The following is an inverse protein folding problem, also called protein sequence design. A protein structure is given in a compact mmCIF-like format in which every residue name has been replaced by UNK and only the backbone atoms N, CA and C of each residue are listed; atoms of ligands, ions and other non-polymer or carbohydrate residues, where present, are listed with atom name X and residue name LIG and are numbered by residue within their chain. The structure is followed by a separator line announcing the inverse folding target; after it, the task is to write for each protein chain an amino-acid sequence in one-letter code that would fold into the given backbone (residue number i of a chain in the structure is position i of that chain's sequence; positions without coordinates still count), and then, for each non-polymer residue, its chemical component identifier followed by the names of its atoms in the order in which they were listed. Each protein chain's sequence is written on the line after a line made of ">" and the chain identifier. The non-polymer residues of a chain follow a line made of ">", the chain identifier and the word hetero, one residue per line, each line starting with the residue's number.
data_IF_123089262887
#
_entry.id   IF_123089262887
#
_cell.length_a   1.000
_cell.length_b   1.000
_cell.length_c   1.000
_cell.angle_alpha   90.00
_cell.angle_beta   90.00
_cell.angle_gamma   90.00
#
_symmetry.space_group_name_H-M   'P 1'
#
loop_
_entity.id
_entity.type
_entity.pdbx_description
1 polymer ?
#
# COMPACT_ATOMS: atom_id res chain seq x y z
N UNK A 1 -12.17 10.17 5.77
CA UNK A 1 -11.30 10.01 5.96
C UNK A 1 -11.15 8.71 6.15
N UNK A 2 -11.43 7.54 6.06
CA UNK A 2 -10.61 6.08 6.15
C UNK A 2 -10.26 5.75 4.54
N UNK A 3 -10.24 6.63 3.27
CA UNK A 3 -9.96 6.06 2.30
C UNK A 3 -7.84 7.00 2.74
N UNK A 4 -7.60 8.03 3.08
CA UNK A 4 -6.83 8.65 3.34
C UNK A 4 -5.93 7.88 4.64
N UNK A 5 -6.43 7.27 5.40
CA UNK A 5 -5.81 6.31 6.21
C UNK A 5 -5.19 5.42 5.56
N UNK A 6 -5.94 4.25 4.27
CA UNK A 6 -6.04 3.71 3.53
C UNK A 6 -4.74 3.70 2.74
N UNK A 7 -4.74 5.14 1.87
CA UNK A 7 -3.26 5.44 1.45
C UNK A 7 -2.11 5.69 2.17
N UNK A 8 -2.07 6.25 3.59
CA UNK A 8 -0.94 6.43 4.41
C UNK A 8 -0.42 4.93 4.67
N UNK A 9 -1.53 4.14 5.70
CA UNK A 9 -0.87 2.99 5.83
C UNK A 9 -0.27 2.17 4.37
N UNK A 10 -0.86 2.02 3.00
CA UNK A 10 -0.06 1.57 1.85
C UNK A 10 1.31 1.82 1.64
N UNK A 11 0.96 3.02 1.68
CA UNK A 11 2.72 3.57 1.36
C UNK A 11 3.53 3.29 2.66
N UNK A 12 2.81 3.34 3.75
CA UNK A 12 3.88 2.69 5.03
C UNK A 12 4.62 1.20 4.85
N UNK A 13 3.74 0.34 3.99
CA UNK A 13 3.76 -1.03 3.76
C UNK A 13 4.74 -1.46 3.17
N UNK A 14 3.97 -0.94 2.08
CA UNK A 14 4.76 -0.69 1.14
C UNK A 14 6.44 -0.14 0.93
N UNK A 15 6.78 0.71 1.82
CA UNK A 15 7.99 1.25 2.42
C UNK A 15 8.82 0.10 3.26
N UNK A 16 8.48 -1.16 4.44
CA UNK A 16 8.86 -1.52 4.97
C UNK A 16 10.27 -2.34 4.47
N UNK A 17 10.92 -2.13 5.48
CA UNK A 17 12.45 -2.78 5.39
C UNK A 17 13.22 -2.31 6.39
N UNK A 18 14.66 -2.01 6.36
CA UNK A 18 15.01 -2.46 4.83
C UNK A 18 15.02 -4.23 4.69
N UNK A 19 15.28 -4.84 3.58
CA UNK A 19 15.79 -6.12 3.08
C UNK A 19 14.66 -7.42 3.98
N UNK A 20 13.82 -6.75 4.80
CA UNK A 20 12.73 -7.83 5.26
C UNK A 20 11.76 -7.40 5.59
N UNK A 21 11.12 -6.59 4.57
CA UNK A 21 10.01 -6.15 4.30
C UNK A 21 9.68 -5.73 2.94
N UNK A 22 8.57 -5.14 2.12
CA UNK A 22 8.23 -5.33 0.94
C UNK A 22 9.39 -4.64 0.35
N UNK A 23 9.67 -3.33 0.57
CA UNK A 23 10.71 -2.27 0.20
C UNK A 23 10.54 -1.60 -1.22
N UNK A 24 9.49 -2.07 -1.90
CA UNK A 24 8.78 -1.60 -2.79
C UNK A 24 9.04 0.43 -3.10
N UNK A 25 8.64 0.57 -2.40
CA UNK A 25 8.82 2.19 -2.18
C UNK A 25 10.01 2.33 -1.30
N UNK A 26 11.23 3.44 -1.41
CA UNK A 26 11.81 4.21 -0.97
C UNK A 26 11.26 5.34 -0.07
N UNK A 27 11.54 5.79 0.96
CA UNK A 27 10.75 6.89 1.88
C UNK A 27 11.22 7.97 2.02
N UNK A 28 11.17 8.85 1.86
CA UNK A 28 12.02 10.01 2.70
C UNK A 28 12.84 9.95 4.07
N UNK A 29 13.83 10.07 4.08
CA UNK A 29 14.69 10.09 5.57
C UNK A 29 14.25 11.96 6.20
N UNK A 30 13.10 11.78 6.71
CA UNK A 30 13.09 13.40 6.96
C UNK A 30 13.67 13.59 8.61
N UNK A 31 14.18 12.67 9.06
CA UNK A 31 14.61 12.89 10.86
C UNK A 31 15.19 11.39 10.76
N UNK A 32 15.77 11.55 12.29
CA UNK A 32 16.97 10.59 12.78
C UNK A 32 16.11 9.16 13.36
N UNK A 33 15.44 8.35 12.49
CA UNK A 33 14.89 7.36 12.65
C UNK A 33 14.73 6.49 14.15
N UNK A 34 16.06 6.68 14.99
CA UNK A 34 16.26 5.38 16.31
C UNK A 34 17.31 6.56 16.51
N UNK A 35 17.29 6.57 18.32
CA UNK A 35 18.45 6.77 19.06
C UNK A 35 19.50 5.23 19.53
N UNK A 36 19.07 4.05 18.86
CA UNK A 36 19.59 2.91 19.14
C UNK A 36 19.48 2.20 17.86
N UNK A 37 19.20 2.43 16.75
CA UNK A 37 19.33 1.66 15.54
C UNK A 37 19.75 2.93 14.72
N UNK A 38 20.92 2.86 14.14
CA UNK A 38 21.62 3.64 13.07
C UNK A 38 20.79 3.75 12.27
N UNK A 39 21.23 4.13 10.86
CA UNK A 39 20.20 4.46 9.84
C UNK A 39 19.16 3.66 9.08
N UNK A 40 17.80 3.61 10.65
CA UNK A 40 16.53 3.20 10.97
C UNK A 40 15.80 5.03 10.34
N UNK A 41 14.84 4.59 8.82
CA UNK A 41 14.04 5.54 8.87
C UNK A 41 12.75 5.09 8.67
N UNK A 42 11.87 5.74 9.82
CA UNK A 42 10.30 5.59 10.10
C UNK A 42 9.75 6.66 9.06
N UNK A 43 8.70 5.55 8.75
CA UNK A 43 7.37 6.43 8.20
C UNK A 43 6.23 7.07 8.83
N UNK A 44 7.30 8.07 9.68
CA UNK A 44 6.46 9.28 10.88
C UNK A 44 5.38 9.85 9.75
N UNK A 45 5.55 10.80 8.72
CA UNK A 45 4.56 11.29 7.95
C UNK A 45 3.25 10.35 7.68
N UNK A 46 3.42 9.46 7.41
CA UNK A 46 2.21 8.14 7.28
C UNK A 46 1.56 8.11 8.66
N UNK A 47 2.64 7.82 9.87
CA UNK A 47 2.19 7.65 10.93
C UNK A 47 0.91 8.65 11.57
N UNK A 48 1.66 10.08 11.23
CA UNK A 48 0.38 11.29 11.63
C UNK A 48 -0.22 11.54 10.61
N UNK A 49 -0.67 11.30 9.91
CA UNK A 49 -1.78 10.82 9.28
C UNK A 49 -2.73 10.09 9.80
N UNK A 50 -2.36 8.68 9.86
CA UNK A 50 -2.97 7.81 10.73
C UNK A 50 -3.81 7.92 11.78
N UNK A 51 -2.63 8.69 12.74
CA UNK A 51 -3.32 9.46 13.94
C UNK A 51 -4.10 10.37 14.03
N UNK A 52 -4.37 11.11 12.95
CA UNK A 52 -5.01 12.03 12.63
C UNK A 52 -6.37 11.98 12.02
N UNK A 53 -6.27 10.98 11.34
CA UNK A 53 -7.46 9.62 11.54
C UNK A 53 -8.49 9.03 12.40
N UNK A 54 -7.59 8.70 13.12
CA UNK A 54 -8.54 8.04 14.56
C UNK A 54 -8.67 9.37 15.42
N UNK A 55 -8.07 10.56 15.73
CA UNK A 55 -8.75 11.85 15.99
C UNK A 55 -9.99 12.23 15.70
N UNK A 56 -10.02 12.24 14.18
CA UNK A 56 -11.32 12.78 13.75
C UNK A 56 -12.32 11.77 14.00
N UNK A 57 -11.99 10.57 13.82
CA UNK A 57 -13.35 9.59 14.10
C UNK A 57 -13.37 9.51 15.50
N UNK A 58 -12.89 9.99 16.61
CA UNK A 58 -13.15 10.38 17.93
C UNK A 58 -14.11 11.58 17.84
N UNK A 59 -14.08 12.72 17.01
CA UNK A 59 -14.55 13.90 17.08
C UNK A 59 -15.74 13.53 16.79
N UNK A 60 -15.77 12.51 15.70
CA UNK A 60 -16.97 12.22 15.05
C UNK A 60 -18.04 11.23 15.72
N UNK A 61 -17.50 10.32 16.66
CA UNK A 61 -18.45 10.09 17.90
C UNK A 61 -18.89 10.90 18.84
N UNK A 62 -18.14 12.44 19.34
CA UNK A 62 -18.27 13.13 19.75
C UNK A 62 -19.39 14.15 19.49
N UNK A 63 -19.42 14.51 18.10
CA UNK A 63 -20.85 14.79 17.29
C UNK A 63 -22.12 14.06 17.37
N UNK A 64 -21.66 12.69 16.81
CA UNK A 64 -22.89 11.91 17.21
C UNK A 64 -23.31 12.01 18.33
N UNK A 65 -22.71 11.87 19.11
CA UNK A 65 -23.56 11.94 21.11
C UNK A 65 -23.63 13.49 21.25
N UNK A 66 -22.92 14.51 20.67
CA UNK A 66 -23.49 15.38 21.11
C UNK A 66 -25.10 16.18 20.15
N UNK A 67 -25.19 15.33 18.86
CA UNK A 67 -26.36 15.73 18.43
C UNK A 67 -27.46 14.65 18.35
N UNK A 68 -27.39 13.60 19.57
CA UNK A 68 -28.28 12.38 20.19
C UNK A 68 -29.37 13.67 21.44
N UNK A 69 -28.41 14.47 22.03
CA UNK A 69 -29.21 15.70 23.22
C UNK A 69 -29.86 16.58 22.66
N UNK A 70 -30.87 17.13 23.25
CA UNK A 70 -31.66 17.91 23.36
C UNK A 70 -32.83 17.96 24.03
N UNK A 71 -33.19 19.77 23.98
CA UNK A 71 -34.60 19.52 24.91
C UNK A 71 -34.99 20.31 24.73
N UNK A 72 -36.57 19.88 24.20
CA UNK A 72 -37.73 21.29 23.91
C UNK A 72 -37.07 22.35 22.62
N UNK A 73 -36.91 21.31 21.69
CA UNK A 73 -36.23 22.08 20.06
C UNK A 73 -34.85 23.29 20.37
N UNK A 74 -34.34 22.33 21.36
CA UNK A 74 -33.03 23.36 21.98
C UNK A 74 -31.77 22.30 21.99
N UNK A 75 -30.60 21.71 21.30
CA UNK A 75 -29.46 21.23 21.58
C UNK A 75 -28.59 22.42 22.13
N UNK A 76 -27.93 21.74 23.18
CA UNK A 76 -26.74 23.35 24.24
C UNK A 76 -25.60 22.65 23.75
N UNK A 77 -25.23 21.51 22.99
CA UNK A 77 -23.94 20.92 22.44
C UNK A 77 -23.55 21.66 21.14
N UNK A 78 -23.98 22.58 21.03
CA UNK A 78 -23.64 23.31 19.60
C UNK A 78 -22.06 23.50 19.61
N UNK A 79 -21.33 24.41 20.65
CA UNK A 79 -20.21 24.43 20.89
C UNK A 79 -19.44 23.69 20.71
N UNK A 80 -19.79 22.19 21.30
CA UNK A 80 -18.92 21.19 21.11
C UNK A 80 -18.72 20.33 19.81
N UNK A 81 -20.00 20.23 19.00
CA UNK A 81 -19.95 20.17 17.70
C UNK A 81 -18.86 21.22 16.64
N UNK A 82 -19.38 21.98 17.03
CA UNK A 82 -18.56 23.11 16.47
C UNK A 82 -16.67 22.85 16.56
N UNK A 83 -16.43 23.00 17.63
CA UNK A 83 -15.15 22.82 18.09
C UNK A 83 -14.79 21.42 17.59
N UNK A 84 -15.35 20.49 17.50
CA UNK A 84 -14.80 19.39 16.84
C UNK A 84 -15.35 19.05 15.46
N UNK A 85 -15.73 19.83 14.60
CA UNK A 85 -15.88 19.89 13.23
C UNK A 85 -14.56 20.59 12.57
N UNK A 86 -14.60 22.04 13.19
CA UNK A 86 -13.68 22.97 13.08
C UNK A 86 -12.21 22.35 13.50
N UNK A 87 -11.85 21.82 14.51
CA UNK A 87 -10.36 21.05 14.71
C UNK A 87 -10.53 20.01 13.83
N UNK A 88 -11.28 18.96 13.51
CA UNK A 88 -11.32 17.96 12.57
C UNK A 88 -10.77 18.21 11.05
N UNK A 89 -11.21 19.74 10.46
CA UNK A 89 -10.99 20.34 9.15
C UNK A 89 -9.61 21.25 9.09
N UNK A 90 -9.07 21.50 10.70
CA UNK A 90 -7.70 21.66 10.50
C UNK A 90 -6.90 20.62 10.74
N UNK A 91 -6.65 19.44 11.27
CA UNK A 91 -5.54 18.67 11.45
C UNK A 91 -5.79 18.21 10.13
N UNK A 92 -6.46 17.82 9.38
CA UNK A 92 -6.74 16.80 8.35
C UNK A 92 -6.00 17.95 7.38
N UNK A 93 -6.43 18.74 7.02
CA UNK A 93 -5.77 19.91 5.91
C UNK A 93 -4.10 19.82 6.44
N UNK A 94 -4.06 20.23 7.62
CA UNK A 94 -2.44 20.58 8.28
C UNK A 94 -2.01 18.91 7.76
N UNK A 95 -2.51 17.53 8.23
CA UNK A 95 -1.50 16.54 8.24
C UNK A 95 -1.67 16.25 6.29
N UNK A 96 -2.51 16.60 5.59
CA UNK A 96 -2.49 16.31 4.21
C UNK A 96 -1.47 17.01 3.52
N UNK A 97 -0.90 18.03 3.79
CA UNK A 97 -0.60 19.22 3.05
C UNK A 97 1.37 19.04 3.49
N UNK A 98 1.60 18.07 5.42
CA UNK A 98 2.93 18.26 5.31
C UNK A 98 2.96 16.62 4.79
N UNK A 99 1.78 16.02 4.67
CA UNK A 99 1.99 14.49 3.66
C UNK A 99 2.48 14.51 2.43
N UNK A 100 1.88 15.05 1.76
CA UNK A 100 2.20 16.21 0.67
C UNK A 100 3.94 16.17 0.21
N UNK A 101 4.27 17.21 0.76
CA UNK A 101 5.30 17.99 0.83
C UNK A 101 6.19 16.77 1.26
N UNK A 102 6.40 16.25 2.84
CA UNK A 102 7.71 15.67 3.06
C UNK A 102 7.45 13.68 3.07
N UNK A 103 6.33 13.46 2.57
CA UNK A 103 5.99 12.15 1.68
C UNK A 103 6.37 11.88 0.18
N UNK A 104 5.04 12.19 0.04
CA UNK A 104 4.36 11.87 -1.14
C UNK A 104 5.39 12.37 -2.51
N UNK A 105 5.59 13.64 -1.98
CA UNK A 105 6.93 14.60 -3.10
C UNK A 105 8.37 13.46 -3.10
N UNK A 106 8.54 12.98 -2.21
CA UNK A 106 10.02 12.71 -2.12
C UNK A 106 10.09 10.95 -1.92
N UNK A 107 8.90 10.47 -2.61
CA UNK A 107 8.74 9.06 -2.52
C UNK A 107 9.62 8.69 -4.37
N UNK A 108 10.13 7.07 -4.18
CA UNK A 108 10.66 6.97 -5.10
C UNK A 108 10.07 5.93 -5.25
N UNK A 109 10.28 4.48 -6.50
CA UNK A 109 10.21 3.30 -6.54
C UNK A 109 11.67 2.47 -6.17
N UNK A 110 11.76 1.67 -5.89
CA UNK A 110 13.18 0.96 -5.46
C UNK A 110 12.55 -0.44 -6.85
N UNK A 111 12.77 -0.09 -8.23
CA UNK A 111 12.58 -0.86 -9.22
C UNK A 111 13.69 -2.32 -9.43
N UNK A 112 14.45 -2.02 -8.34
CA UNK A 112 15.04 -3.51 -8.21
C UNK A 112 14.42 -4.64 -7.50
N UNK A 113 14.01 -3.98 -6.32
CA UNK A 113 12.88 -4.73 -5.63
C UNK A 113 11.63 -4.97 -6.16
N UNK A 114 10.94 -4.07 -6.82
CA UNK A 114 9.87 -4.25 -7.06
C UNK A 114 10.28 -5.82 -8.35
N UNK A 115 11.06 -5.67 -9.27
CA UNK A 115 10.87 -6.74 -10.58
C UNK A 115 11.34 -7.89 -9.36
N UNK A 116 12.39 -7.63 -8.60
CA UNK A 116 12.16 -9.22 -8.03
C UNK A 116 11.08 -9.92 -7.20
N UNK A 117 9.89 -9.38 -6.77
CA UNK A 117 9.06 -9.16 -6.39
C UNK A 117 7.81 -9.70 -7.38
N UNK A 118 8.16 -8.99 -8.33
CA UNK A 118 7.17 -9.20 -9.69
C UNK A 118 7.89 -10.64 -10.16
N UNK A 119 9.16 -10.51 -10.41
CA UNK A 119 9.46 -12.22 -10.73
C UNK A 119 9.09 -13.63 -9.75
N UNK A 120 8.55 -12.87 -8.52
CA UNK A 120 8.61 -14.37 -7.28
C UNK A 120 7.01 -14.61 -7.71
N UNK A 121 6.30 -13.46 -8.20
CA UNK A 121 4.88 -13.74 -8.05
C UNK A 121 4.52 -14.81 -8.91
N UNK A 122 3.15 -15.70 -8.56
CA UNK A 122 2.60 -16.86 -8.87
C UNK A 122 1.60 -16.36 -10.61
N UNK A 123 0.88 -15.05 -9.89
CA UNK A 123 0.09 -14.20 -10.25
C UNK A 123 -0.25 -14.20 -11.69
N UNK A 124 1.00 -14.21 -12.03
CA UNK A 124 1.64 -14.11 -13.89
C UNK A 124 1.07 -15.56 -14.43
N UNK A 125 1.34 -16.30 -14.38
CA UNK A 125 0.49 -17.81 -14.88
C UNK A 125 -0.77 -17.45 -15.86
N UNK A 126 -1.64 -16.45 -15.39
CA UNK A 126 -2.30 -16.28 -15.88
C UNK A 126 -2.42 -15.73 -17.28
N UNK A 127 -1.10 -15.26 -17.77
CA UNK A 127 -1.07 -14.97 -18.93
C UNK A 127 -0.58 -16.25 -20.23
N UNK A 128 0.21 -17.11 -19.26
CA UNK A 128 0.43 -18.23 -20.04
C UNK A 128 -0.54 -19.54 -20.27
N UNK A 129 -2.02 -19.09 -19.58
CA UNK A 129 -3.29 -20.17 -20.14
C UNK A 129 -3.20 -19.70 -21.47
N UNK A 130 -3.30 -19.05 -21.95
CA UNK A 130 -4.22 -18.73 -23.17
C UNK A 130 -3.14 -19.45 -23.95
N UNK A 131 -1.68 -19.64 -23.69
CA UNK A 131 -0.78 -19.83 -24.87
C UNK A 131 -0.83 -21.23 -24.52
N UNK A 132 -0.59 -22.39 -22.86
CA UNK A 132 -0.38 -23.48 -23.16
C UNK A 132 -1.04 -24.28 -22.25
N UNK A 133 -2.59 -23.31 -22.30
CA UNK A 133 -3.46 -24.01 -21.74
C UNK A 133 -3.85 -24.28 -20.60
N UNK A 134 -5.28 -24.02 -19.89
CA UNK A 134 -5.54 -23.99 -18.22
C UNK A 134 -4.86 -24.61 -17.47
N UNK A 135 -4.94 -26.05 -17.83
CA UNK A 135 -4.27 -27.24 -16.78
C UNK A 135 -3.11 -27.36 -16.72
N UNK A 136 -2.09 -27.12 -18.25
CA UNK A 136 -0.48 -27.00 -17.73
C UNK A 136 -0.04 -25.83 -16.69
N UNK A 137 -0.90 -24.72 -17.48
CA UNK A 137 -0.43 -23.43 -16.51
C UNK A 137 -0.86 -23.69 -14.89
N UNK A 138 -1.87 -24.50 -14.46
CA UNK A 138 -2.69 -24.66 -12.91
C UNK A 138 -0.68 -25.30 -12.52
N UNK A 139 -0.69 -27.03 -13.26
CA UNK A 139 0.62 -27.63 -12.61
C UNK A 139 1.85 -26.86 -12.61
N UNK A 140 2.46 -26.24 -13.80
CA UNK A 140 3.54 -25.22 -13.84
C UNK A 140 3.47 -24.10 -11.95
N UNK A 141 2.35 -23.61 -12.36
CA UNK A 141 2.00 -22.44 -10.70
C UNK A 141 1.96 -23.32 -9.80
N UNK A 142 1.49 -24.67 -9.41
CA UNK A 142 1.23 -25.41 -8.35
C UNK A 142 3.10 -26.16 -7.84
N UNK A 143 3.94 -26.52 -9.43
CA UNK A 143 5.11 -27.12 -9.10
C UNK A 143 6.34 -26.07 -8.56
N UNK A 144 6.05 -24.53 -9.08
CA UNK A 144 7.01 -23.24 -8.82
C UNK A 144 6.51 -22.72 -7.44
N UNK A 145 5.48 -23.09 -6.81
CA UNK A 145 5.00 -23.09 -5.30
C UNK A 145 5.96 -23.93 -4.62
N UNK A 146 5.22 -25.27 -4.83
CA UNK A 146 5.62 -26.42 -4.45
C UNK A 146 7.64 -26.67 -4.15
N UNK A 147 8.45 -26.45 -5.42
CA UNK A 147 9.45 -25.97 -5.31
C UNK A 147 10.21 -24.84 -4.60
N UNK A 148 9.52 -23.76 -4.26
CA UNK A 148 9.88 -22.64 -3.79
C UNK A 148 10.98 -21.88 -5.78
N UNK A 149 10.54 -22.44 -6.64
CA UNK A 149 10.92 -21.75 -7.79
C UNK A 149 10.42 -20.59 -8.28
N UNK A 150 10.67 -19.73 -9.29
CA UNK A 150 9.79 -18.80 -10.47
C UNK A 150 9.19 -19.79 -11.27
N UNK A 151 8.05 -19.03 -11.87
CA UNK A 151 7.13 -19.67 -13.34
C UNK A 151 8.32 -19.57 -14.16
N UNK A 152 9.18 -19.02 -14.48
CA UNK A 152 10.11 -19.03 -15.44
C UNK A 152 10.66 -20.07 -15.24
N UNK A 153 11.46 -20.69 -14.43
CA UNK A 153 12.89 -21.48 -14.37
C UNK A 153 11.43 -23.22 -14.56
N UNK A 154 10.35 -23.18 -13.94
CA UNK A 154 9.66 -24.49 -13.95
C UNK A 154 9.16 -24.28 -15.97
N UNK A 155 8.76 -23.21 -16.19
CA UNK A 155 8.74 -23.30 -17.40
C UNK A 155 9.51 -23.97 -19.21
N UNK A 156 10.74 -23.66 -18.66
CA UNK A 156 11.97 -23.88 -19.15
C UNK A 156 12.19 -25.40 -18.89
N UNK A 157 12.26 -25.41 -17.80
CA UNK A 157 13.10 -27.09 -16.89
C UNK A 157 11.70 -28.00 -17.59
N UNK A 158 10.22 -28.07 -17.54
CA UNK A 158 9.94 -28.72 -18.61
C UNK A 158 9.67 -28.57 -20.29
N UNK A 159 10.51 -27.80 -20.77
CA UNK A 159 10.52 -27.40 -22.24
C UNK A 159 9.50 -26.77 -22.91
N UNK A 160 8.41 -26.15 -22.36
CA UNK A 160 7.38 -25.91 -22.55
C UNK A 160 7.71 -24.43 -23.39
N UNK A 161 8.16 -24.10 -23.16
CA UNK A 161 8.26 -23.04 -24.02
C UNK A 161 9.84 -22.10 -23.74
N UNK A 162 10.40 -21.60 -25.31
CA UNK A 162 12.21 -21.27 -25.17
C UNK A 162 12.12 -19.59 -24.10
N UNK A 163 12.76 -19.49 -23.72
CA UNK A 163 13.16 -18.36 -22.85
C UNK A 163 13.04 -17.04 -23.80
N UNK A 164 12.98 -16.77 -25.02
CA UNK A 164 12.48 -15.64 -25.68
C UNK A 164 11.33 -15.46 -25.66
N UNK A 165 10.08 -17.26 -25.60
CA UNK A 165 8.73 -16.83 -26.34
C UNK A 165 8.07 -17.07 -24.55
N UNK A 166 8.85 -17.24 -23.28
CA UNK A 166 8.56 -16.82 -22.43
C UNK A 166 8.18 -15.39 -22.30
N UNK A 167 9.55 -14.56 -22.64
CA UNK A 167 9.69 -13.30 -22.11
C UNK A 167 8.85 -12.11 -23.07
N UNK A 168 8.49 -12.84 -24.02
CA UNK A 168 7.15 -11.95 -25.04
C UNK A 168 6.11 -12.90 -24.44
N UNK A 169 5.63 -13.60 -23.76
CA UNK A 169 4.37 -13.63 -23.35
C UNK A 169 4.02 -12.90 -21.98
N UNK A 170 5.27 -12.84 -20.77
CA UNK A 170 5.03 -12.64 -19.61
C UNK A 170 5.58 -11.55 -19.34
N UNK A 171 4.53 -10.13 -20.08
CA UNK A 171 4.87 -8.49 -20.27
C UNK A 171 3.75 -8.30 -19.20
N UNK A 172 3.79 -7.79 -17.96
CA UNK A 172 3.23 -7.42 -17.34
C UNK A 172 2.64 -6.10 -17.79
N UNK A 173 2.92 -5.19 -18.37
CA UNK A 173 2.31 -3.89 -18.70
C UNK A 173 1.47 -3.84 -19.38
N UNK A 174 1.47 -5.64 -19.98
CA UNK A 174 0.08 -5.66 -21.19
C UNK A 174 -0.50 -6.28 -20.01
N UNK A 175 -1.01 -6.34 -19.15
CA UNK A 175 -1.54 -7.30 -18.16
C UNK A 175 -2.40 -6.07 -17.67
N UNK A 176 -2.18 -4.85 -17.59
CA UNK A 176 -2.44 -3.47 -16.48
C UNK A 176 -3.21 -2.73 -17.63
N UNK A 177 -3.42 -3.13 -18.98
CA UNK A 177 -4.03 -2.16 -19.97
C UNK A 177 -5.75 -2.76 -20.23
N UNK A 178 -6.90 -2.54 -20.22
CA UNK A 178 -7.80 -3.03 -20.57
C UNK A 178 -8.01 -3.32 -22.05
N UNK A 179 -8.55 -4.41 -22.50
CA UNK A 179 -8.18 -5.38 -23.70
C UNK A 179 -9.58 -4.54 -24.49
#
# INVERSE_FOLDING_TARGET
>A
MLFRSKIANDIRFLGSGPRAGYGELILPANEPGSSIMPGKVNPTQSEAVTMVCVKVIGNHNGITMAGSHGHFELNVFKPLIAHNILQSIEIMADSSKMFALYCVKGIKADKKRIQQLLDSTLMLVTALAPKIGYDKAAKIAKTAHKNGTTLKEEVLKEGILTEKDYDKIMNPLKMTKPK
#
